data_IF_186016540959
#
_entry.id   IF_186016540959
#
_cell.length_a   1.000
_cell.length_b   1.000
_cell.length_c   1.000
_cell.angle_alpha   90.00
_cell.angle_beta   90.00
_cell.angle_gamma   90.00
#
_symmetry.space_group_name_H-M   'P 1'
#
loop_
_entity.id
_entity.type
_entity.pdbx_description
1 polymer ?
#
# COMPACT_ATOMS: atom_id res chain seq x y z
N UNK A 1 18.79 -5.83 -15.79
CA UNK A 1 17.92 -5.01 -15.96
C UNK A 1 17.59 -4.90 -14.69
N UNK A 2 17.08 -4.08 -13.74
CA UNK A 2 16.47 -4.09 -12.32
C UNK A 2 15.30 -4.75 -12.42
N UNK A 3 15.11 -5.83 -11.53
CA UNK A 3 13.96 -6.62 -11.06
C UNK A 3 13.58 -6.17 -9.71
N UNK A 4 12.12 -5.15 -10.32
CA UNK A 4 11.35 -4.58 -9.35
C UNK A 4 10.85 -5.76 -8.50
N UNK A 5 10.83 -5.77 -7.40
CA UNK A 5 9.74 -6.39 -6.21
C UNK A 5 8.83 -5.62 -5.85
N UNK A 6 7.80 -6.19 -5.23
CA UNK A 6 6.39 -6.08 -5.03
C UNK A 6 6.38 -6.29 -3.47
N UNK A 7 5.96 -5.02 -2.59
CA UNK A 7 5.64 -5.17 -1.32
C UNK A 7 4.53 -4.53 -1.10
N UNK A 8 3.55 -5.54 -0.29
CA UNK A 8 1.89 -4.91 -0.06
C UNK A 8 2.09 -4.90 2.14
N UNK A 9 1.95 -3.80 2.47
CA UNK A 9 2.00 -2.90 3.90
C UNK A 9 0.84 -3.15 4.44
N UNK A 10 0.36 -2.80 5.91
CA UNK A 10 -0.74 -2.74 6.40
C UNK A 10 0.27 -2.12 7.58
N UNK A 11 -0.44 -0.98 7.95
CA UNK A 11 0.53 -0.45 9.09
C UNK A 11 -0.47 0.97 9.50
N UNK A 12 -1.22 0.98 9.24
CA UNK A 12 -2.33 2.53 10.27
C UNK A 12 -2.71 3.42 8.49
N UNK A 13 -2.34 4.61 8.71
CA UNK A 13 -2.97 5.55 7.66
C UNK A 13 -2.36 5.31 6.75
N UNK A 14 -2.61 5.02 5.31
CA UNK A 14 -1.39 4.89 4.27
C UNK A 14 -1.18 6.16 4.22
N UNK A 15 -1.85 7.69 4.11
CA UNK A 15 -0.96 8.85 3.59
C UNK A 15 0.36 8.79 4.13
N UNK A 16 0.25 8.41 5.55
CA UNK A 16 1.88 8.78 6.12
C UNK A 16 2.69 7.60 5.81
N UNK A 17 2.38 6.32 5.06
CA UNK A 17 3.04 5.32 4.65
C UNK A 17 3.72 5.43 3.72
N UNK A 18 2.67 6.05 2.18
CA UNK A 18 3.06 6.40 1.34
C UNK A 18 3.86 7.99 1.33
N UNK A 19 3.75 8.70 2.11
CA UNK A 19 5.30 9.54 1.87
C UNK A 19 6.15 9.72 2.57
N UNK A 20 6.44 8.37 3.75
CA UNK A 20 7.45 7.60 4.07
C UNK A 20 8.44 7.06 3.31
N UNK A 21 7.62 5.83 2.50
CA UNK A 21 8.01 5.13 1.28
C UNK A 21 8.40 5.79 0.46
N UNK A 22 7.93 6.61 -0.38
CA UNK A 22 8.11 7.69 -1.36
C UNK A 22 9.55 8.06 -1.36
N UNK A 23 9.90 8.62 0.11
CA UNK A 23 11.14 9.04 0.00
C UNK A 23 12.56 8.01 0.58
N UNK A 24 12.39 6.90 0.59
CA UNK A 24 13.16 5.83 0.37
C UNK A 24 14.02 5.70 -1.22
N UNK A 25 15.41 5.31 -1.16
CA UNK A 25 15.89 5.42 -2.03
C UNK A 25 15.39 3.82 -2.26
N UNK A 26 15.14 3.73 -3.71
CA UNK A 26 15.29 1.96 -4.75
C UNK A 26 13.75 2.29 -4.70
N UNK A 27 13.14 2.62 -4.17
CA UNK A 27 11.83 2.43 -4.17
C UNK A 27 11.19 3.35 -5.52
N UNK A 28 10.52 2.91 -6.55
CA UNK A 28 10.27 3.16 -7.96
C UNK A 28 8.90 3.80 -8.17
N UNK A 29 8.06 3.24 -6.77
CA UNK A 29 6.23 3.37 -6.75
C UNK A 29 6.01 3.12 -5.38
N UNK A 30 5.13 4.02 -5.23
CA UNK A 30 4.20 3.46 -4.12
C UNK A 30 2.40 3.82 -4.63
N UNK A 31 1.44 2.68 -4.08
CA UNK A 31 0.17 2.86 -4.49
C UNK A 31 -0.95 2.71 -3.15
N UNK A 32 -1.32 3.43 -2.66
CA UNK A 32 -2.47 3.76 -1.52
C UNK A 32 -3.79 2.69 -2.35
N UNK A 33 -4.21 2.13 -1.29
CA UNK A 33 -5.00 1.04 -1.40
C UNK A 33 -5.89 0.27 -0.52
N UNK A 34 -6.97 -0.49 -0.32
CA UNK A 34 -6.94 -1.46 0.69
C UNK A 34 -7.37 -2.61 0.15
N UNK A 35 -6.77 -3.84 1.14
CA UNK A 35 -6.77 -4.95 0.95
C UNK A 35 -6.90 -6.31 2.41
N UNK A 36 -7.73 -7.70 2.15
CA UNK A 36 -7.68 -7.85 3.37
C UNK A 36 -9.37 -8.25 3.99
N UNK A 37 -10.22 -7.35 3.00
CA UNK A 37 -11.21 -7.62 3.43
C UNK A 37 -12.52 -8.29 2.70
N UNK A 38 -13.70 -8.25 2.81
CA UNK A 38 -14.33 -9.27 1.92
C UNK A 38 -15.24 -9.33 0.89
N UNK A 39 -15.51 -7.49 0.92
CA UNK A 39 -16.19 -6.64 -0.34
C UNK A 39 -15.56 -6.63 -1.46
N UNK A 40 -16.14 -6.79 -2.32
CA UNK A 40 -15.13 -6.94 -3.81
C UNK A 40 -15.20 -5.16 -4.13
N UNK A 41 -14.41 -4.83 -4.15
CA UNK A 41 -14.07 -3.29 -4.77
C UNK A 41 -14.84 -2.27 -3.83
N UNK A 42 -14.52 -2.07 -2.90
CA UNK A 42 -15.11 -1.37 -1.77
C UNK A 42 -14.43 0.03 -2.17
N UNK A 43 -15.83 1.41 -1.70
CA UNK A 43 -15.52 2.27 -1.80
C UNK A 43 -14.75 2.99 -0.97
N UNK A 44 -14.40 4.23 -0.88
CA UNK A 44 -13.41 4.80 0.80
C UNK A 44 -14.43 5.00 1.90
N UNK A 45 -16.00 5.61 1.91
CA UNK A 45 -17.03 4.89 2.26
C UNK A 45 -17.60 4.36 3.14
N UNK A 46 -17.39 3.02 2.14
CA UNK A 46 -17.66 1.55 2.80
C UNK A 46 -16.05 1.22 3.51
N UNK A 47 -15.28 1.30 3.12
CA UNK A 47 -13.95 1.27 4.27
C UNK A 47 -13.96 1.81 5.43
N UNK A 48 -14.34 3.15 5.36
CA UNK A 48 -14.32 3.95 6.39
C UNK A 48 -15.51 3.68 7.67
N UNK A 49 -16.32 2.86 7.32
CA UNK A 49 -17.61 2.30 7.49
C UNK A 49 -16.95 1.31 8.63
N UNK A 50 -15.65 0.68 8.54
CA UNK A 50 -15.52 -0.25 9.02
C UNK A 50 -16.18 -1.57 9.05
N UNK A 51 -17.06 -1.52 8.04
CA UNK A 51 -17.56 -3.39 7.77
C UNK A 51 -17.51 -3.85 6.96
N UNK A 52 -16.57 -3.17 6.13
CA UNK A 52 -15.90 -4.42 4.77
C UNK A 52 -14.88 -5.37 5.38
N UNK A 53 -14.26 -4.87 6.38
CA UNK A 53 -12.73 -5.79 6.92
C UNK A 53 -11.64 -5.15 6.28
N UNK A 54 -11.34 -4.50 5.58
CA UNK A 54 -10.44 -4.19 4.50
C UNK A 54 -9.46 -3.26 5.46
N UNK A 55 -8.24 -3.21 5.45
CA UNK A 55 -7.27 -2.43 6.09
C UNK A 55 -6.65 -1.80 4.83
N UNK A 56 -6.63 -0.61 5.48
CA UNK A 56 -6.16 0.13 4.78
C UNK A 56 -4.34 -0.14 4.19
N UNK A 57 -4.00 -0.21 2.95
CA UNK A 57 -2.66 -0.66 2.82
C UNK A 57 -1.85 0.17 1.62
N UNK A 58 -0.63 0.06 1.74
CA UNK A 58 0.18 0.49 0.45
C UNK A 58 0.70 -0.92 -0.29
N UNK A 59 0.57 -0.36 -1.90
CA UNK A 59 1.84 -1.22 -2.43
C UNK A 59 2.91 -0.56 -2.69
N UNK A 60 4.17 -1.04 -2.05
CA UNK A 60 5.46 -0.78 -2.53
C UNK A 60 6.17 -1.70 -3.98
N UNK A 61 6.81 -0.88 -5.18
CA UNK A 61 7.17 -0.92 -6.30
C UNK A 61 9.04 -0.98 -5.71
N UNK A 62 9.79 -1.32 -5.47
CA UNK A 62 11.23 -1.37 -5.20
C UNK A 62 12.15 -2.43 -5.45
N UNK A 63 13.45 -1.86 -6.28
CA UNK A 63 14.71 -2.92 -6.42
C UNK A 63 15.16 -2.71 -4.83
N UNK A 64 14.88 -4.32 -4.55
CA UNK A 64 15.46 -5.12 -3.40
C UNK A 64 17.28 -4.87 -3.55
N UNK A 65 18.28 -4.32 -4.77
CA UNK A 65 19.56 -4.36 -4.82
C UNK A 65 19.93 -3.17 -4.32
N UNK A 66 18.77 -2.03 -4.10
CA UNK A 66 19.05 -0.58 -3.61
C UNK A 66 18.50 0.20 -2.46
N UNK A 67 17.15 -1.20 -1.81
CA UNK A 67 16.68 -0.95 -0.15
C UNK A 67 17.21 -1.90 0.71
#
# INVERSE_FOLDING_TARGET
>A
MAETEKATLAGGCFWCLEAVYELLRGVESVQSGYAGGHVPNPSYEAVCSGTTGHAEVVQIEFDPDEV
#
